data_IF_537458698053
#
_entry.id   IF_537458698053
#
_cell.length_a   1.000
_cell.length_b   1.000
_cell.length_c   1.000
_cell.angle_alpha   90.00
_cell.angle_beta   90.00
_cell.angle_gamma   90.00
#
_symmetry.space_group_name_H-M   'P 1'
#
loop_
_entity.id
_entity.type
_entity.pdbx_description
1 polymer ?
#
# COMPACT_ATOMS: atom_id res chain seq x y z
N UNK A 1 12.47 19.88 -20.81
CA UNK A 1 13.37 19.42 -21.99
C UNK A 1 12.84 18.46 -22.09
N UNK A 2 12.06 18.00 -23.04
CA UNK A 2 11.42 17.10 -23.27
C UNK A 2 11.37 17.23 -24.73
N UNK A 3 12.47 16.51 -25.65
CA UNK A 3 12.34 16.60 -27.30
C UNK A 3 11.63 16.00 -27.50
N UNK A 4 10.09 16.07 -27.59
CA UNK A 4 8.99 15.56 -28.44
C UNK A 4 9.09 15.21 -30.38
N UNK A 5 10.20 14.62 -30.29
CA UNK A 5 10.81 14.24 -32.00
C UNK A 5 9.78 13.44 -32.20
N UNK A 6 9.00 13.74 -32.51
CA UNK A 6 7.08 12.69 -33.33
C UNK A 6 7.96 12.69 -34.36
N UNK A 7 7.97 10.91 -34.58
CA UNK A 7 8.56 10.73 -35.55
C UNK A 7 7.82 10.53 -36.88
N UNK A 8 8.25 11.97 -37.74
CA UNK A 8 7.48 12.37 -38.83
C UNK A 8 7.01 11.27 -40.15
N UNK A 9 5.42 11.37 -39.79
CA UNK A 9 5.04 10.15 -40.53
C UNK A 9 5.87 10.43 -41.95
N UNK A 10 5.73 11.58 -42.56
CA UNK A 10 6.30 12.08 -43.78
C UNK A 10 7.65 11.49 -44.40
N UNK A 11 8.59 10.91 -43.75
CA UNK A 11 9.69 10.03 -44.22
C UNK A 11 8.86 8.58 -44.62
N UNK A 12 8.29 7.65 -43.87
CA UNK A 12 7.71 6.39 -44.31
C UNK A 12 6.69 6.53 -45.58
N UNK A 13 6.05 7.93 -45.52
CA UNK A 13 4.96 7.81 -46.53
C UNK A 13 5.68 8.54 -48.39
N UNK A 14 6.78 9.30 -47.64
CA UNK A 14 7.18 9.48 -48.92
C UNK A 14 8.22 8.27 -49.60
N UNK A 15 8.73 7.60 -48.52
CA UNK A 15 9.60 5.94 -49.53
C UNK A 15 8.73 5.54 -49.97
N UNK A 16 7.50 5.16 -49.25
CA UNK A 16 6.42 4.20 -49.70
C UNK A 16 6.11 5.15 -51.29
N UNK A 17 5.75 6.20 -51.12
CA UNK A 17 5.87 6.48 -52.59
C UNK A 17 6.56 6.76 -53.62
N UNK A 18 7.98 6.98 -53.15
CA UNK A 18 8.77 6.59 -54.40
C UNK A 18 8.90 4.76 -54.80
N UNK A 19 8.63 4.10 -54.07
CA UNK A 19 8.82 2.63 -54.15
C UNK A 19 8.05 2.42 -54.90
N UNK A 20 6.59 3.00 -54.93
CA UNK A 20 5.59 3.10 -56.16
C UNK A 20 5.78 3.52 -57.26
N UNK A 21 6.32 4.40 -57.20
CA UNK A 21 6.56 5.29 -58.39
C UNK A 21 7.59 4.84 -59.22
N UNK A 22 8.80 3.93 -57.97
CA UNK A 22 9.71 3.05 -58.81
C UNK A 22 9.27 1.77 -59.43
N UNK A 23 7.99 0.97 -58.82
CA UNK A 23 7.14 0.06 -59.31
C UNK A 23 6.47 0.53 -60.50
N UNK A 24 5.83 1.35 -60.86
CA UNK A 24 5.14 2.15 -61.77
C UNK A 24 5.97 2.10 -63.15
N UNK A 25 7.30 2.31 -63.24
CA UNK A 25 8.11 2.92 -64.16
C UNK A 25 8.82 1.60 -64.50
N UNK A 26 9.12 0.51 -63.51
CA UNK A 26 9.65 -0.56 -63.86
C UNK A 26 8.30 -1.29 -64.30
N UNK A 27 7.41 -1.31 -64.71
CA UNK A 27 6.25 -1.97 -65.09
C UNK A 27 6.23 -1.57 -66.53
N UNK A 28 6.11 -0.16 -66.88
CA UNK A 28 6.05 0.10 -67.99
C UNK A 28 7.59 0.04 -68.43
N UNK A 29 8.87 -0.04 -67.97
CA UNK A 29 9.84 -0.28 -68.70
C UNK A 29 9.70 -2.07 -69.32
N UNK A 30 9.33 -3.00 -68.16
CA UNK A 30 9.23 -4.01 -68.89
C UNK A 30 7.98 -4.37 -70.05
N UNK A 31 6.91 -3.65 -70.00
CA UNK A 31 6.21 -3.62 -71.14
C UNK A 31 7.11 -3.08 -72.49
N UNK A 32 7.99 -2.11 -72.36
CA UNK A 32 8.80 -1.65 -73.60
C UNK A 32 9.53 -2.52 -74.25
N UNK A 33 10.26 -3.26 -72.78
CA UNK A 33 11.26 -4.50 -72.95
C UNK A 33 10.51 -5.53 -73.96
N UNK A 34 9.14 -5.97 -73.59
CA UNK A 34 8.54 -7.00 -73.95
C UNK A 34 7.93 -6.28 -75.46
N UNK A 35 7.83 -5.07 -76.14
CA UNK A 35 7.27 -4.65 -77.47
C UNK A 35 8.73 -4.98 -77.68
N UNK A 36 9.64 -4.55 -77.55
CA UNK A 36 10.83 -4.09 -78.37
C UNK A 36 11.62 -6.01 -78.55
N UNK A 37 11.39 -6.82 -77.63
CA UNK A 37 11.35 -8.30 -77.56
C UNK A 37 10.58 -9.30 -79.07
N UNK A 38 8.93 -8.44 -78.96
CA UNK A 38 8.25 -9.36 -80.06
C UNK A 38 8.92 -8.37 -82.01
N UNK A 39 9.04 -7.04 -81.47
CA UNK A 39 9.83 -6.52 -82.50
C UNK A 39 11.00 -7.39 -83.02
N UNK A 40 12.02 -7.55 -82.49
CA UNK A 40 13.68 -8.17 -82.70
C UNK A 40 12.76 -9.74 -83.35
N UNK A 41 11.71 -10.75 -83.06
CA UNK A 41 11.18 -11.88 -83.22
C UNK A 41 10.67 -11.37 -84.49
N UNK A 42 9.80 -10.57 -84.74
CA UNK A 42 9.14 -10.14 -86.01
C UNK A 42 10.22 -10.40 -87.10
N UNK A 43 11.26 -9.67 -86.79
CA UNK A 43 12.43 -9.03 -87.85
C UNK A 43 13.09 -10.19 -88.35
N UNK A 44 13.51 -11.00 -86.89
CA UNK A 44 14.10 -12.36 -87.47
C UNK A 44 13.19 -13.62 -88.24
N UNK A 45 12.17 -13.33 -88.37
CA UNK A 45 10.94 -14.38 -89.23
C UNK A 45 10.49 -14.05 -89.85
N UNK A 46 10.88 -12.82 -90.62
CA UNK A 46 10.84 -12.21 -91.64
C UNK A 46 12.22 -11.88 -92.68
N UNK A 47 13.31 -12.59 -92.06
CA UNK A 47 14.27 -12.71 -92.90
C UNK A 47 14.69 -14.13 -92.95
N UNK A 48 14.02 -14.88 -91.96
CA UNK A 48 13.73 -16.00 -92.46
C UNK A 48 13.20 -16.62 -93.69
N UNK A 49 12.14 -15.98 -94.15
CA UNK A 49 10.83 -16.23 -94.80
C UNK A 49 11.95 -15.90 -96.31
N UNK A 50 12.83 -14.80 -96.30
CA UNK A 50 13.40 -14.44 -97.62
C UNK A 50 14.79 -14.79 -97.83
N UNK A 51 14.92 -15.91 -97.31
CA UNK A 51 16.25 -16.52 -97.59
C UNK A 51 15.94 -17.46 -98.85
N UNK A 52 14.82 -17.92 -99.09
CA UNK A 52 14.45 -18.43 -100.46
C UNK A 52 14.26 -17.27 -101.87
N UNK A 53 14.54 -16.20 -101.67
CA UNK A 53 14.67 -15.60 -102.75
C UNK A 53 15.76 -14.34 -102.42
N UNK A 54 16.95 -14.43 -102.73
CA UNK A 54 18.01 -13.54 -102.11
C UNK A 54 17.93 -11.71 -102.70
N UNK A 55 17.75 -11.42 -100.91
CA UNK A 55 17.86 -9.79 -101.26
C UNK A 55 16.90 -9.13 -99.55
N UNK A 56 18.25 -9.30 -98.69
CA UNK A 56 17.67 -7.75 -98.41
C UNK A 56 18.44 -7.86 -97.06
N UNK A 57 19.80 -7.44 -96.94
CA UNK A 57 20.53 -7.00 -95.35
C UNK A 57 19.97 -6.49 -94.24
N UNK A 58 19.04 -6.16 -93.50
CA UNK A 58 19.09 -4.90 -92.46
C UNK A 58 19.82 -4.56 -92.05
N UNK A 59 19.50 -3.29 -92.55
CA UNK A 59 20.94 -1.81 -92.26
C UNK A 59 20.91 -1.95 -91.27
N UNK A 60 22.29 -1.75 -91.09
CA UNK A 60 23.50 -1.94 -89.79
C UNK A 60 22.64 -0.71 -89.17
N UNK A 61 22.44 0.41 -89.41
CA UNK A 61 21.68 1.49 -88.62
C UNK A 61 20.70 1.34 -88.01
N UNK A 62 19.41 0.48 -88.28
CA UNK A 62 18.47 0.20 -87.63
C UNK A 62 19.40 -0.97 -86.46
N UNK A 63 19.77 -2.05 -86.54
CA UNK A 63 20.73 -2.78 -85.58
C UNK A 63 20.75 -1.96 -84.68
N UNK A 64 22.30 -1.39 -84.69
CA UNK A 64 22.99 -0.34 -84.01
C UNK A 64 21.91 0.47 -82.70
N UNK A 65 20.47 1.07 -83.40
CA UNK A 65 19.57 2.26 -82.66
C UNK A 65 18.96 0.69 -81.59
N UNK A 66 18.89 -0.10 -82.30
CA UNK A 66 17.48 -0.77 -81.07
C UNK A 66 18.91 -1.47 -80.52
N UNK A 67 20.29 -1.87 -80.06
CA UNK A 67 21.06 -2.25 -78.89
C UNK A 67 21.24 -1.18 -78.49
N UNK A 68 21.20 0.22 -78.75
CA UNK A 68 21.04 1.33 -77.96
C UNK A 68 19.71 1.13 -77.35
N UNK A 69 19.12 1.40 -77.76
CA UNK A 69 17.99 1.48 -77.35
C UNK A 69 17.56 0.59 -75.83
N UNK A 70 17.53 -1.17 -76.53
CA UNK A 70 17.63 -2.27 -75.24
C UNK A 70 18.75 -2.12 -74.28
N UNK A 71 20.14 -1.45 -74.46
CA UNK A 71 21.31 -1.32 -73.27
C UNK A 71 20.56 -0.02 -72.77
N UNK A 72 20.05 1.16 -72.98
CA UNK A 72 19.21 2.12 -72.64
C UNK A 72 18.18 1.88 -71.75
N UNK A 73 17.46 0.78 -71.66
CA UNK A 73 16.19 0.69 -71.36
C UNK A 73 16.61 -0.37 -69.60
N UNK A 74 17.86 -1.12 -70.22
CA UNK A 74 18.16 -2.14 -69.17
C UNK A 74 19.66 -1.55 -68.32
N UNK A 75 19.76 -0.36 -68.56
CA UNK A 75 20.31 0.36 -67.94
C UNK A 75 19.82 1.18 -66.65
N UNK A 76 18.11 1.59 -67.13
CA UNK A 76 17.59 2.40 -66.39
C UNK A 76 16.95 1.39 -65.50
N UNK A 77 16.45 0.29 -65.57
CA UNK A 77 15.78 -1.00 -64.94
C UNK A 77 16.68 -1.12 -63.67
N UNK A 78 17.97 -1.41 -64.22
CA UNK A 78 19.08 -1.67 -63.16
C UNK A 78 19.18 -0.37 -62.50
N UNK A 79 19.30 0.53 -62.79
CA UNK A 79 19.04 1.61 -61.48
C UNK A 79 17.99 1.57 -60.54
N UNK A 80 16.50 2.11 -61.29
CA UNK A 80 15.46 1.64 -60.72
C UNK A 80 15.66 0.42 -59.42
N UNK A 81 15.94 -0.97 -59.92
CA UNK A 81 16.26 -1.86 -59.01
C UNK A 81 17.33 -1.74 -57.77
N UNK A 82 18.60 -0.97 -57.82
CA UNK A 82 19.63 -0.68 -56.56
C UNK A 82 18.33 0.62 -56.08
N UNK A 83 18.00 1.27 -56.70
CA UNK A 83 16.79 2.22 -55.75
C UNK A 83 16.14 2.00 -55.21
N UNK A 84 15.57 0.50 -55.42
CA UNK A 84 14.29 -0.31 -54.36
C UNK A 84 15.06 -0.89 -53.55
N UNK A 85 16.10 -1.35 -53.73
CA UNK A 85 16.37 -1.94 -52.60
C UNK A 85 17.27 -0.88 -51.81
N UNK A 86 17.62 -0.03 -51.94
CA UNK A 86 18.60 1.21 -50.80
C UNK A 86 16.99 1.93 -50.12
N UNK A 87 15.68 2.18 -51.48
CA UNK A 87 14.51 2.71 -50.52
C UNK A 87 14.14 1.51 -49.32
N UNK A 88 14.09 0.51 -49.87
CA UNK A 88 13.42 -0.90 -48.73
C UNK A 88 14.33 -0.83 -47.71
N UNK A 89 15.66 -0.53 -47.78
CA UNK A 89 16.96 -0.73 -46.71
C UNK A 89 17.06 0.45 -45.63
N UNK A 90 16.29 1.89 -46.15
CA UNK A 90 15.80 2.95 -45.65
C UNK A 90 14.20 2.59 -44.96
N UNK A 91 13.28 2.03 -45.42
CA UNK A 91 12.57 1.75 -44.91
C UNK A 91 12.54 0.43 -43.48
N UNK A 92 13.30 -0.14 -43.59
CA UNK A 92 13.48 -1.33 -42.77
C UNK A 92 14.21 -0.30 -41.85
N UNK A 93 15.55 0.46 -41.52
CA UNK A 93 16.10 1.23 -41.03
C UNK A 93 14.99 1.66 -39.91
N UNK A 94 13.99 2.69 -40.75
CA UNK A 94 12.92 3.03 -39.92
C UNK A 94 11.91 2.32 -39.14
N UNK A 95 11.78 1.62 -39.74
CA UNK A 95 10.96 0.62 -38.65
C UNK A 95 11.64 0.09 -38.00
N UNK A 96 12.87 -0.69 -37.83
CA UNK A 96 13.61 -1.05 -36.56
C UNK A 96 13.92 0.58 -35.53
N UNK A 97 14.12 1.55 -35.83
CA UNK A 97 14.24 2.24 -35.17
C UNK A 97 12.51 2.79 -34.17
N UNK A 98 11.46 2.96 -34.67
CA UNK A 98 10.57 2.67 -34.23
C UNK A 98 10.14 2.07 -33.34
N UNK A 99 10.09 0.52 -33.45
CA UNK A 99 10.11 -0.54 -32.81
C UNK A 99 10.91 -0.51 -31.60
N UNK A 100 12.27 -0.06 -31.65
CA UNK A 100 13.22 0.02 -30.61
C UNK A 100 12.63 1.30 -29.82
N UNK A 101 12.02 2.35 -30.36
CA UNK A 101 11.16 3.62 -29.55
C UNK A 101 9.70 3.14 -28.70
N UNK A 102 9.51 2.02 -29.27
CA UNK A 102 8.47 1.23 -28.45
C UNK A 102 8.98 0.21 -27.64
N UNK A 103 9.53 -0.03 -28.04
CA UNK A 103 10.06 -1.27 -26.84
C UNK A 103 10.53 -0.30 -25.57
N UNK A 104 11.22 0.47 -25.77
CA UNK A 104 11.78 1.43 -24.88
C UNK A 104 10.95 2.26 -23.74
N UNK A 105 9.70 2.96 -24.79
CA UNK A 105 8.38 3.20 -23.74
C UNK A 105 7.66 2.39 -23.07
N UNK A 106 7.85 0.98 -23.41
CA UNK A 106 6.87 -0.30 -23.13
C UNK A 106 7.88 -0.14 -21.91
N UNK A 107 9.14 -0.48 -21.74
CA UNK A 107 9.84 -0.78 -20.12
C UNK A 107 9.72 0.63 -19.57
N UNK A 108 9.53 1.68 -19.73
CA UNK A 108 8.83 2.64 -19.00
C UNK A 108 7.75 2.81 -18.36
N UNK A 109 7.01 2.39 -19.13
CA UNK A 109 5.59 2.46 -18.80
C UNK A 109 5.97 0.77 -17.71
N UNK A 110 6.30 -0.15 -17.92
CA UNK A 110 6.45 -1.30 -16.84
C UNK A 110 6.97 -0.85 -15.46
N UNK A 111 8.41 -0.11 -15.62
CA UNK A 111 8.62 0.74 -14.39
C UNK A 111 7.71 1.76 -13.96
N UNK A 112 7.29 2.74 -14.48
CA UNK A 112 6.21 3.14 -13.45
C UNK A 112 5.05 3.00 -12.96
N UNK A 113 4.84 1.83 -13.72
CA UNK A 113 3.40 0.98 -12.74
C UNK A 113 4.12 0.24 -11.68
N UNK A 114 5.47 -0.31 -11.79
CA UNK A 114 5.93 -0.87 -10.66
C UNK A 114 5.73 -0.05 -9.42
N UNK A 115 6.56 1.36 -10.04
CA UNK A 115 6.50 2.00 -8.74
C UNK A 115 5.09 3.16 -8.01
N UNK A 116 4.25 2.75 -8.97
CA UNK A 116 2.66 3.36 -8.45
C UNK A 116 2.15 2.42 -7.94
N UNK A 117 2.09 1.06 -8.21
CA UNK A 117 1.91 -0.18 -7.33
C UNK A 117 2.59 -0.62 -5.81
N UNK A 118 3.71 0.37 -5.83
CA UNK A 118 4.91 0.30 -5.04
C UNK A 118 4.65 1.27 -3.99
N UNK A 119 4.13 2.36 -4.43
CA UNK A 119 3.58 3.72 -3.20
C UNK A 119 2.15 3.22 -3.13
N UNK A 120 1.32 2.84 -3.65
CA UNK A 120 -0.02 2.21 -3.84
C UNK A 120 -0.19 1.15 -2.36
N UNK A 121 0.87 0.02 -2.03
CA UNK A 121 1.12 -0.61 -1.21
C UNK A 121 1.39 0.13 0.60
N UNK A 122 2.34 1.25 -0.12
CA UNK A 122 2.87 2.08 0.83
C UNK A 122 2.01 2.56 1.52
N UNK A 123 1.05 3.30 0.85
CA UNK A 123 0.18 4.12 1.04
C UNK A 123 -1.15 3.27 1.93
N UNK A 124 -1.32 2.10 1.68
CA UNK A 124 -2.58 1.12 2.30
C UNK A 124 -2.06 0.21 3.58
N UNK A 125 -0.26 0.37 3.72
CA UNK A 125 0.38 0.04 5.20
C UNK A 125 -0.25 1.09 5.73
N UNK A 126 0.26 2.17 5.20
CA UNK A 126 0.69 3.50 6.23
C UNK A 126 -0.80 3.90 6.97
N UNK A 127 -1.94 3.57 5.90
CA UNK A 127 -3.25 3.94 6.47
C UNK A 127 -4.10 2.82 7.51
N UNK A 128 -3.27 1.57 7.08
CA UNK A 128 -3.50 0.57 7.83
C UNK A 128 -3.28 0.73 9.13
N UNK A 129 -2.02 1.42 9.69
CA UNK A 129 -0.98 1.45 10.84
C UNK A 129 -2.24 1.81 11.67
N UNK A 130 -3.31 1.42 12.69
CA UNK A 130 -3.75 1.38 13.70
C UNK A 130 -2.68 2.47 15.01
N UNK A 131 -3.06 3.27 15.37
CA UNK A 131 -2.34 3.97 16.09
C UNK A 131 -2.94 3.61 17.17
N UNK A 132 -2.59 3.81 18.94
CA UNK A 132 -2.92 3.59 20.01
C UNK A 132 -3.56 4.51 20.20
N UNK A 133 -3.48 5.85 20.21
CA UNK A 133 -4.42 6.97 20.19
C UNK A 133 -6.30 6.73 19.86
N UNK A 134 -5.86 5.94 18.64
CA UNK A 134 -7.37 5.50 17.81
C UNK A 134 -8.31 4.43 19.05
N UNK A 135 -7.77 3.70 19.94
CA UNK A 135 -8.62 2.82 20.96
C UNK A 135 -8.77 3.46 22.21
N UNK A 136 -7.87 4.29 22.64
CA UNK A 136 -8.18 4.95 23.64
C UNK A 136 -9.47 5.37 24.29
N UNK A 137 -9.89 4.81 25.38
CA UNK A 137 -11.01 5.74 26.35
C UNK A 137 -11.05 6.81 26.83
N UNK A 138 -11.78 8.07 26.16
CA UNK A 138 -11.45 9.44 26.47
C UNK A 138 -13.10 9.88 26.52
N UNK A 139 -12.67 11.02 27.38
CA UNK A 139 -14.08 11.55 27.81
C UNK A 139 -14.42 11.79 26.91
N UNK A 140 -16.23 11.63 26.08
CA UNK A 140 -16.90 12.39 25.32
C UNK A 140 -16.63 13.63 24.87
N UNK A 141 -16.94 14.09 23.52
CA UNK A 141 -16.79 15.50 23.19
C UNK A 141 -18.30 16.15 23.97
N UNK A 142 -19.46 15.74 24.07
CA UNK A 142 -20.30 16.41 25.26
C UNK A 142 -19.95 16.87 26.62
N UNK A 143 -19.28 15.64 27.08
CA UNK A 143 -18.91 15.95 28.80
C UNK A 143 -17.46 17.13 28.64
N UNK A 144 -16.65 17.03 27.58
CA UNK A 144 -15.56 18.02 27.83
C UNK A 144 -16.04 19.36 27.49
N UNK A 145 -16.91 19.18 26.39
CA UNK A 145 -17.38 20.51 26.29
C UNK A 145 -18.26 21.56 27.48
N UNK A 146 -19.40 20.14 28.49
CA UNK A 146 -19.72 20.88 29.46
C UNK A 146 -18.76 21.58 30.37
N UNK A 147 -17.67 20.14 31.08
CA UNK A 147 -17.19 19.99 32.43
C UNK A 147 -15.65 20.47 32.17
N UNK A 148 -15.37 20.93 30.89
CA UNK A 148 -13.80 21.42 30.75
C UNK A 148 -13.57 23.30 31.47
N UNK A 149 -12.77 23.18 32.04
CA UNK A 149 -12.49 24.87 32.04
C UNK A 149 -11.82 25.58 30.88
N UNK A 150 -12.27 27.08 30.76
CA UNK A 150 -12.05 27.42 29.49
C UNK A 150 -10.58 27.54 28.94
N UNK A 151 -9.54 27.17 30.18
CA UNK A 151 -8.30 27.44 29.61
C UNK A 151 -7.88 26.16 28.69
N UNK A 152 -8.92 25.16 29.10
CA UNK A 152 -8.59 23.84 28.04
C UNK A 152 -9.27 24.08 26.84
N UNK A 153 -10.12 25.25 26.47
CA UNK A 153 -11.35 25.24 25.59
C UNK A 153 -10.83 26.28 24.20
N UNK A 154 -9.44 26.83 24.29
CA UNK A 154 -9.13 28.30 23.90
C UNK A 154 -8.65 27.71 22.29
N UNK A 155 -8.53 26.22 22.28
CA UNK A 155 -8.30 26.18 20.36
C UNK A 155 -8.74 24.23 19.96
N UNK A 156 -10.25 25.14 19.62
CA UNK A 156 -10.55 23.80 19.15
C UNK A 156 -10.72 23.97 18.03
N UNK A 157 -10.51 24.67 16.61
CA UNK A 157 -11.18 24.84 15.62
C UNK A 157 -11.07 23.82 14.87
N UNK A 158 -9.51 22.93 14.62
CA UNK A 158 -9.67 21.61 14.18
C UNK A 158 -9.36 20.32 14.95
N UNK A 159 -10.22 19.43 14.29
CA UNK A 159 -10.72 18.03 15.33
C UNK A 159 -9.33 17.69 15.69
N UNK A 160 -8.28 17.17 15.01
CA UNK A 160 -6.82 17.01 15.74
C UNK A 160 -6.64 18.10 17.09
N UNK A 161 -7.22 19.57 16.87
CA UNK A 161 -6.42 20.49 18.40
C UNK A 161 -7.66 19.96 19.55
N UNK A 162 -9.03 19.98 19.03
CA UNK A 162 -9.94 19.30 19.75
C UNK A 162 -9.50 18.21 20.96
N UNK A 163 -8.84 17.02 20.02
CA UNK A 163 -8.59 15.89 20.46
C UNK A 163 -7.07 16.27 21.40
N UNK A 164 -6.42 17.33 20.97
CA UNK A 164 -4.97 17.40 21.83
C UNK A 164 -5.81 17.91 22.73
N UNK A 165 -6.31 19.19 23.11
CA UNK A 165 -7.14 20.00 24.43
C UNK A 165 -7.93 18.62 25.31
N UNK A 166 -8.94 17.67 24.33
CA UNK A 166 -9.38 16.89 25.31
C UNK A 166 -8.67 15.92 25.90
N UNK A 167 -7.42 15.24 25.53
CA UNK A 167 -6.44 14.71 26.17
C UNK A 167 -5.60 15.55 27.42
N UNK A 168 -5.69 16.79 26.85
CA UNK A 168 -4.34 17.43 27.75
C UNK A 168 -5.81 17.41 29.59
N UNK A 169 -7.20 17.66 29.04
CA UNK A 169 -8.03 18.04 30.36
C UNK A 169 -7.88 16.24 31.09
N UNK A 170 -8.13 15.61 29.89
CA UNK A 170 -7.76 13.70 31.01
C UNK A 170 -6.57 13.69 31.89
N UNK A 171 -5.90 14.05 31.35
CA UNK A 171 -4.47 13.81 32.26
C UNK A 171 -4.77 14.81 33.54
N UNK A 172 -4.80 15.76 32.83
CA UNK A 172 -5.19 16.51 34.52
C UNK A 172 -6.19 16.27 35.37
N UNK A 173 -7.45 15.63 35.17
CA UNK A 173 -8.33 14.90 35.60
C UNK A 173 -7.95 13.45 36.35
N UNK A 174 -6.83 12.92 35.52
CA UNK A 174 -6.24 11.67 36.16
C UNK A 174 -5.44 11.95 37.05
N UNK A 175 -4.75 13.08 36.87
CA UNK A 175 -3.88 13.24 38.40
C UNK A 175 -4.38 13.88 38.95
N UNK A 176 -5.33 14.52 39.24
CA UNK A 176 -6.06 14.69 40.63
C UNK A 176 -6.89 13.83 40.97
N UNK A 177 -7.26 13.06 40.12
CA UNK A 177 -8.07 11.56 40.63
C UNK A 177 -6.93 10.83 41.58
N UNK A 178 -6.33 10.53 41.11
CA UNK A 178 -5.02 9.70 41.71
C UNK A 178 -4.13 10.38 42.94
N UNK A 179 -4.27 11.74 42.80
CA UNK A 179 -3.80 12.19 44.08
C UNK A 179 -5.17 12.04 45.13
N UNK A 180 -6.29 12.45 44.92
CA UNK A 180 -7.53 12.24 45.65
C UNK A 180 -7.50 10.86 46.22
N UNK A 181 -7.58 9.76 45.25
CA UNK A 181 -7.47 8.14 45.72
C UNK A 181 -6.28 7.89 46.37
N UNK A 182 -5.01 8.40 46.58
CA UNK A 182 -4.14 8.59 47.30
C UNK A 182 -4.28 9.04 48.95
N UNK A 183 -5.04 10.14 49.06
CA UNK A 183 -5.09 10.63 50.16
C UNK A 183 -6.16 9.72 51.02
N UNK A 184 -7.53 9.71 49.97
CA UNK A 184 -7.95 8.60 50.59
C UNK A 184 -7.81 7.25 50.79
N UNK A 185 -7.35 6.72 50.51
CA UNK A 185 -6.20 5.70 50.68
C UNK A 185 -5.56 5.60 52.31
N UNK A 186 -4.55 6.44 51.94
CA UNK A 186 -3.93 6.85 53.67
C UNK A 186 -4.93 7.23 54.82
N UNK A 187 -5.97 7.98 54.48
CA UNK A 187 -6.77 8.40 55.41
C UNK A 187 -7.82 6.82 55.82
N UNK A 188 -8.06 5.78 55.02
CA UNK A 188 -8.61 4.79 55.04
C UNK A 188 -7.56 3.85 55.69
N UNK A 189 -6.73 3.50 55.50
CA UNK A 189 -5.14 2.87 56.02
C UNK A 189 -5.01 3.80 57.25
N UNK A 190 -4.86 5.04 58.53
CA UNK A 190 -4.85 5.80 59.28
C UNK A 190 -5.93 5.16 59.78
N UNK A 191 -7.58 5.15 59.95
CA UNK A 191 -8.92 5.00 60.58
C UNK A 191 -8.59 3.65 60.82
N UNK A 192 -8.04 2.66 59.88
CA UNK A 192 -8.25 1.16 59.67
C UNK A 192 -7.23 0.42 61.11
N UNK A 193 -5.99 1.00 61.04
CA UNK A 193 -5.00 1.41 62.16
C UNK A 193 -5.57 1.89 63.79
N UNK A 194 -6.62 3.17 63.56
CA UNK A 194 -7.18 3.32 64.77
C UNK A 194 -8.23 2.62 65.64
N UNK A 195 -9.05 1.96 64.57
CA UNK A 195 -9.69 0.65 64.87
C UNK A 195 -9.22 -1.00 65.39
N UNK A 196 -7.63 -0.55 64.72
CA UNK A 196 -7.53 -1.88 65.43
C UNK A 196 -6.98 -1.89 66.85
N UNK A 197 -6.38 -0.47 66.73
CA UNK A 197 -5.85 -0.08 68.03
C UNK A 197 -7.06 0.10 69.35
N UNK A 198 -8.57 0.10 68.78
CA UNK A 198 -9.35 0.67 69.80
C UNK A 198 -9.51 -0.86 69.72
N UNK A 199 -9.99 -2.02 69.27
CA UNK A 199 -10.31 -2.90 69.41
C UNK A 199 -9.43 -3.87 70.53
N UNK A 200 -7.97 -3.76 69.73
CA UNK A 200 -7.30 -4.32 70.74
C UNK A 200 -7.17 -4.00 72.66
N UNK A 201 -7.83 -2.66 72.66
CA UNK A 201 -7.68 -1.53 73.81
C UNK A 201 -9.11 -2.37 74.55
N UNK A 202 -10.31 -2.31 73.66
CA UNK A 202 -11.46 -2.98 74.32
C UNK A 202 -11.36 -4.67 74.23
N UNK A 203 -10.52 -5.43 74.23
CA UNK A 203 -10.28 -6.88 74.24
C UNK A 203 -9.56 -6.78 75.58
N UNK A 204 -8.58 -6.03 75.53
CA UNK A 204 -7.77 -5.73 76.97
C UNK A 204 -8.78 -5.17 78.41
N UNK A 205 -9.63 -4.71 78.35
CA UNK A 205 -10.66 -4.39 78.77
C UNK A 205 -11.41 -5.32 79.38
N UNK A 206 -11.88 -5.86 78.24
CA UNK A 206 -13.19 -7.15 78.40
C UNK A 206 -12.11 -7.71 79.16
N UNK A 207 -11.03 -8.57 78.62
CA UNK A 207 -10.15 -9.54 79.57
C UNK A 207 -9.97 -8.82 81.10
N UNK A 208 -9.29 -8.09 81.44
CA UNK A 208 -9.58 -7.67 82.90
C UNK A 208 -10.64 -7.52 83.90
N UNK A 209 -12.21 -7.08 83.03
CA UNK A 209 -13.26 -7.46 83.26
C UNK A 209 -13.90 -8.67 83.49
N UNK A 210 -13.28 -9.41 82.87
CA UNK A 210 -13.53 -11.00 83.02
C UNK A 210 -12.94 -11.47 84.09
N UNK A 211 -11.85 -11.41 84.50
CA UNK A 211 -10.59 -11.02 85.25
C UNK A 211 -11.41 -10.91 87.01
N UNK A 212 -11.87 -9.29 86.89
CA UNK A 212 -12.39 -8.83 87.95
C UNK A 212 -14.12 -9.91 88.40
N UNK A 213 -14.45 -10.00 87.12
CA UNK A 213 -16.08 -10.91 87.69
C UNK A 213 -15.67 -12.06 87.75
N UNK A 214 -14.60 -13.15 87.69
CA UNK A 214 -13.90 -14.18 88.10
C UNK A 214 -13.37 -13.84 89.77
N UNK A 215 -12.48 -12.88 89.93
CA UNK A 215 -12.21 -12.81 91.34
C UNK A 215 -13.62 -11.99 92.74
N UNK A 216 -14.55 -11.25 91.78
CA UNK A 216 -15.89 -11.19 92.61
C UNK A 216 -16.70 -12.58 92.75
N UNK A 217 -16.45 -13.29 91.43
CA UNK A 217 -17.54 -14.36 92.30
C UNK A 217 -16.74 -15.40 93.15
N UNK A 218 -15.23 -15.76 92.49
CA UNK A 218 -14.79 -16.42 94.38
C UNK A 218 -15.07 -15.75 95.45
N UNK A 219 -14.63 -14.22 95.67
CA UNK A 219 -15.18 -13.34 96.78
C UNK A 219 -16.72 -13.74 97.39
N UNK A 220 -17.62 -13.58 96.43
CA UNK A 220 -19.09 -14.10 96.63
C UNK A 220 -19.32 -15.14 97.01
N UNK A 221 -18.31 -15.95 96.58
CA UNK A 221 -18.53 -17.64 97.32
C UNK A 221 -18.12 -17.78 98.71
N UNK A 222 -17.11 -16.58 98.99
CA UNK A 222 -16.50 -16.85 100.33
C UNK A 222 -17.32 -15.37 101.49
N UNK A 223 -18.09 -15.11 100.56
CA UNK A 223 -18.96 -14.26 101.82
C UNK A 223 -20.72 -14.75 101.52
N UNK A 224 -20.96 -15.59 101.26
CA UNK A 224 -21.87 -16.59 101.77
C UNK A 224 -23.09 -15.92 100.66
N UNK A 225 -22.82 -15.07 100.09
CA UNK A 225 -23.90 -14.52 99.41
C UNK A 225 -24.32 -15.51 97.51
N UNK A 226 -24.81 -16.22 97.54
CA UNK A 226 -25.31 -16.95 96.81
C UNK A 226 -25.97 -16.27 95.39
N UNK A 227 -25.14 -16.39 94.06
CA UNK A 227 -24.90 -16.10 93.14
C UNK A 227 -25.91 -16.77 92.09
N UNK A 228 -27.07 -16.77 92.05
CA UNK A 228 -27.82 -17.43 90.90
C UNK A 228 -26.51 -17.58 89.55
N UNK A 229 -26.26 -18.70 89.48
CA UNK A 229 -25.36 -18.94 88.34
C UNK A 229 -26.44 -20.35 87.40
N UNK A 230 -27.17 -21.21 88.27
CA UNK A 230 -27.92 -22.46 87.70
C UNK A 230 -29.29 -21.86 87.72
N UNK A 231 -29.74 -21.19 86.19
CA UNK A 231 -30.67 -20.91 86.08
C UNK A 231 -30.61 -20.19 84.89
N UNK A 232 -30.58 -19.94 82.99
CA UNK A 232 -30.68 -19.78 82.07
C UNK A 232 -30.28 -20.43 81.04
N UNK A 233 -30.32 -21.32 80.67
CA UNK A 233 -30.44 -21.79 78.94
C UNK A 233 -31.32 -21.37 78.85
N UNK A 234 -31.36 -20.71 77.29
CA UNK A 234 -32.38 -20.18 76.30
C UNK A 234 -33.29 -19.20 76.62
N UNK A 235 -32.67 -17.70 75.71
CA UNK A 235 -33.76 -17.21 74.91
C UNK A 235 -32.78 -15.47 74.53
N UNK A 236 -31.79 -15.97 73.51
CA UNK A 236 -31.48 -15.11 72.89
C UNK A 236 -31.23 -15.54 71.38
N UNK A 237 -32.54 -15.64 69.96
CA UNK A 237 -32.42 -15.98 68.61
C UNK A 237 -32.41 -14.32 68.21
N UNK A 238 -31.16 -14.98 67.31
CA UNK A 238 -31.68 -13.61 66.07
C UNK A 238 -31.08 -12.48 66.08
N UNK A 239 -29.88 -11.93 65.52
CA UNK A 239 -29.53 -10.64 65.08
C UNK A 239 -28.10 -10.78 64.29
N UNK A 240 -27.58 -11.64 63.77
CA UNK A 240 -26.21 -11.92 62.89
C UNK A 240 -26.18 -12.16 61.22
N UNK A 241 -26.52 -10.90 60.71
CA UNK A 241 -27.42 -10.56 59.39
C UNK A 241 -27.21 -8.97 59.18
N UNK A 242 -25.98 -8.69 59.05
CA UNK A 242 -25.30 -7.29 58.35
C UNK A 242 -23.68 -7.34 58.09
N UNK A 243 -23.62 -7.42 56.68
CA UNK A 243 -22.55 -6.67 56.01
C UNK A 243 -21.29 -7.43 56.42
N UNK A 244 -20.97 -8.57 56.04
CA UNK A 244 -19.30 -8.43 55.74
C UNK A 244 -19.38 -8.93 53.94
N UNK A 245 -19.77 -8.30 53.03
CA UNK A 245 -19.36 -8.74 51.81
C UNK A 245 -17.82 -8.66 51.72
N UNK A 246 -17.36 -9.75 52.11
CA UNK A 246 -15.85 -9.85 51.53
C UNK A 246 -15.94 -10.44 49.99
N UNK A 247 -15.29 -9.82 49.09
CA UNK A 247 -15.14 -10.00 47.61
C UNK A 247 -13.59 -9.90 47.41
N UNK A 248 -12.81 -10.43 48.08
CA UNK A 248 -11.66 -10.73 47.66
C UNK A 248 -11.77 -11.98 46.65
N UNK A 249 -12.21 -11.45 45.45
CA UNK A 249 -12.12 -12.30 44.44
C UNK A 249 -10.92 -12.06 43.06
N UNK A 250 -9.99 -13.18 43.56
CA UNK A 250 -8.53 -12.83 42.51
C UNK A 250 -9.22 -13.33 41.33
N UNK A 251 -9.18 -11.74 40.53
CA UNK A 251 -9.56 -12.46 39.09
C UNK A 251 -8.34 -12.74 38.70
N UNK A 252 -8.40 -13.99 37.78
CA UNK A 252 -7.45 -14.68 36.62
C UNK A 252 -6.46 -13.70 36.27
N UNK A 253 -5.18 -13.38 36.11
CA UNK A 253 -4.21 -13.47 35.26
C UNK A 253 -4.45 -13.65 33.68
N UNK A 254 -4.86 -12.79 33.22
CA UNK A 254 -5.03 -12.65 31.60
C UNK A 254 -3.36 -12.67 31.34
N UNK A 255 -3.19 -14.60 30.91
CA UNK A 255 -1.76 -14.46 30.09
C UNK A 255 -2.03 -13.20 29.10
N UNK A 256 -0.85 -12.83 29.65
CA UNK A 256 -0.11 -11.70 28.64
C UNK A 256 0.10 -12.78 27.15
N UNK A 257 -0.88 -12.74 25.64
CA UNK A 257 -0.13 -13.66 24.74
C UNK A 257 1.16 -12.78 24.48
N UNK A 258 2.32 -13.23 24.75
CA UNK A 258 3.77 -13.13 24.09
C UNK A 258 3.58 -13.24 22.79
N UNK A 259 3.05 -12.66 21.61
CA UNK A 259 3.21 -13.01 20.22
C UNK A 259 4.38 -12.88 19.54
N UNK A 260 5.66 -13.64 20.04
CA UNK A 260 7.06 -13.44 19.22
C UNK A 260 6.55 -14.20 17.41
N UNK A 261 6.24 -12.81 17.13
CA UNK A 261 6.63 -12.90 15.79
C UNK A 261 7.77 -11.75 15.23
N UNK A 262 8.91 -12.14 15.30
CA UNK A 262 10.11 -11.66 14.72
C UNK A 262 9.92 -12.57 13.71
N UNK A 263 9.68 -12.07 12.87
CA UNK A 263 9.54 -12.11 10.94
C UNK A 263 9.91 -10.86 10.51
N UNK A 264 11.32 -10.06 10.58
CA UNK A 264 11.67 -9.22 10.52
C UNK A 264 11.97 -10.08 8.59
N UNK A 265 10.92 -9.62 8.17
CA UNK A 265 11.76 -10.38 6.27
C UNK A 265 12.39 -9.37 5.43
N UNK A 266 13.95 -9.58 5.93
CA UNK A 266 14.84 -8.87 5.19
C UNK A 266 14.20 -9.48 3.49
N UNK A 267 13.44 -8.53 3.03
CA UNK A 267 13.20 -8.54 1.63
C UNK A 267 14.48 -7.91 1.12
N UNK A 268 15.40 -8.41 0.49
CA UNK A 268 16.78 -8.31 -0.21
C UNK A 268 16.08 -7.23 -1.42
N UNK A 269 17.06 -5.81 -1.30
CA UNK A 269 16.79 -5.29 -2.71
C UNK A 269 17.21 -6.06 -3.86
N UNK A 270 16.50 -6.32 -4.69
CA UNK A 270 16.71 -6.56 -5.88
C UNK A 270 17.76 -5.81 -6.40
N UNK A 271 19.21 -6.33 -6.97
CA UNK A 271 20.39 -5.16 -7.34
C UNK A 271 20.04 -5.12 -8.76
N UNK A 272 20.23 -3.61 -9.39
CA UNK A 272 20.02 -3.76 -10.55
C UNK A 272 20.65 -4.93 -11.74
#
# INVERSE_FOLDING_TARGET
MESTDEPKPQLAEEISASINDSASQISSLCDKIESIASYIVNIKSEQQQTDNQGSTTSDPETQQKLLETVTSTFSRLRRLNRQLHEDKAALNAHVVSLKRKTDDLGLDLENRKREIAYIQRDISSTKGMETIYQTIDIIPEEDFLENAPEEFKVDIDTHHKLMLSRLRYEIKQREFLMASKAEAKETRDSLRKIKRQRVEKLEKTDSSLQGYIKSMALLGKSFGVASDEDKKEEAAGDASKATARDSDRPKESAKFHESRDGRSSRMGTPRM
#
